data_IF_660897034947
#
_entry.id   IF_660897034947
#
_cell.length_a   1.000
_cell.length_b   1.000
_cell.length_c   1.000
_cell.angle_alpha   90.00
_cell.angle_beta   90.00
_cell.angle_gamma   90.00
#
_symmetry.space_group_name_H-M   'P 1'
#
loop_
_entity.id
_entity.type
_entity.pdbx_description
1 polymer ?
#
# COMPACT_ATOMS: atom_id res chain seq x y z
N UNK A 1 -2.51 18.86 -3.82
CA UNK A 1 -4.22 18.31 -3.32
C UNK A 1 -3.92 18.24 -1.70
N UNK A 2 -4.82 18.77 -1.02
CA UNK A 2 -4.56 18.12 0.67
C UNK A 2 -4.61 16.70 0.76
N UNK A 3 -3.66 16.53 1.70
CA UNK A 3 -3.44 14.91 1.59
C UNK A 3 -4.11 14.98 3.72
N UNK A 4 -5.72 14.13 3.33
CA UNK A 4 -6.56 13.84 4.31
C UNK A 4 -5.88 13.09 5.37
N UNK A 5 -5.31 12.79 6.45
CA UNK A 5 -4.64 11.52 6.94
C UNK A 5 -6.15 10.77 7.43
N UNK A 6 -6.23 9.40 7.31
CA UNK A 6 -6.49 8.66 7.87
C UNK A 6 -6.27 8.43 9.40
N UNK A 7 -7.51 8.65 10.42
CA UNK A 7 -7.92 9.08 12.16
C UNK A 7 -7.68 7.69 12.21
N UNK A 8 -7.32 6.83 13.01
CA UNK A 8 -7.23 5.68 13.49
C UNK A 8 -6.27 4.47 12.35
N UNK A 9 -7.01 2.99 12.79
CA UNK A 9 -6.60 2.09 11.76
C UNK A 9 -7.51 2.08 10.76
N UNK A 10 -6.78 1.82 9.25
CA UNK A 10 -7.17 1.68 8.15
C UNK A 10 -7.94 0.29 8.16
N UNK A 11 -9.35 0.08 7.29
CA UNK A 11 -9.66 -0.75 6.61
C UNK A 11 -9.68 -1.43 5.49
N UNK A 12 -10.11 -2.49 5.12
CA UNK A 12 -10.66 -3.15 3.53
C UNK A 12 -11.02 -2.16 2.91
N UNK A 13 -12.37 -1.11 3.13
CA UNK A 13 -13.23 0.12 2.12
C UNK A 13 -12.22 1.34 1.73
N UNK A 14 -11.12 1.84 3.30
CA UNK A 14 -10.65 2.60 3.48
C UNK A 14 -9.44 2.49 2.16
N UNK A 15 -8.71 1.20 2.34
CA UNK A 15 -7.79 0.81 1.35
C UNK A 15 -8.26 0.53 -0.02
N UNK A 16 -9.07 0.15 -0.20
CA UNK A 16 -10.01 0.06 -1.82
C UNK A 16 -10.08 1.51 -2.24
N UNK A 17 -10.29 2.42 -1.31
CA UNK A 17 -10.62 4.30 -1.87
C UNK A 17 -9.30 4.68 -1.91
N UNK A 18 -8.11 4.37 -1.25
CA UNK A 18 -7.09 4.75 -1.94
C UNK A 18 -6.43 4.06 -2.81
N UNK A 19 -6.74 3.14 -3.50
CA UNK A 19 -6.06 1.95 -4.33
C UNK A 19 -6.84 2.50 -5.34
N UNK A 20 -8.47 2.58 -5.34
CA UNK A 20 -8.79 3.79 -6.73
C UNK A 20 -8.58 4.83 -7.00
N UNK A 21 -8.40 5.85 -5.68
CA UNK A 21 -8.15 7.44 -6.38
C UNK A 21 -7.04 7.34 -6.24
N UNK A 22 -5.73 7.19 -5.36
CA UNK A 22 -4.77 7.58 -5.57
C UNK A 22 -3.51 6.58 -5.61
N UNK A 23 -4.11 5.43 -5.80
CA UNK A 23 -2.73 4.66 -6.56
C UNK A 23 -3.05 4.41 -7.97
N UNK A 24 -4.26 4.03 -8.55
CA UNK A 24 -4.16 3.54 -10.23
C UNK A 24 -4.12 4.83 -11.03
N UNK A 25 -4.49 5.97 -10.35
CA UNK A 25 -4.41 7.43 -11.47
C UNK A 25 -2.89 7.29 -11.80
N UNK A 26 -1.54 6.31 -10.91
CA UNK A 26 -0.42 6.69 -11.11
C UNK A 26 0.06 5.96 -11.83
N UNK A 27 -0.53 4.46 -11.92
CA UNK A 27 -0.08 3.40 -12.71
C UNK A 27 -0.16 4.01 -13.96
N UNK A 28 0.91 2.72 -14.78
CA UNK A 28 1.50 2.79 -15.94
C UNK A 28 0.99 1.54 -16.91
N UNK A 29 0.70 1.34 -18.00
CA UNK A 29 0.68 -0.35 -18.52
C UNK A 29 1.74 -1.07 -17.93
N UNK A 30 1.61 -2.17 -17.93
CA UNK A 30 2.49 -2.95 -17.53
C UNK A 30 3.53 -2.76 -16.24
N UNK A 31 3.11 -1.98 -15.08
CA UNK A 31 3.55 -1.86 -14.28
C UNK A 31 3.22 -2.68 -12.93
N UNK A 32 3.98 -2.78 -12.35
CA UNK A 32 4.28 -4.06 -11.34
C UNK A 32 3.51 -3.49 -9.39
N UNK A 33 2.65 -4.14 -8.89
CA UNK A 33 2.22 -3.46 -7.83
C UNK A 33 2.49 -4.83 -6.57
N UNK A 34 3.23 -4.54 -5.81
CA UNK A 34 4.06 -5.48 -4.88
C UNK A 34 3.21 -4.77 -3.76
N UNK A 35 2.08 -5.56 -2.86
CA UNK A 35 1.48 -5.31 -1.83
C UNK A 35 1.97 -6.39 -0.82
N UNK A 36 2.21 -5.91 0.90
CA UNK A 36 2.59 -7.28 1.85
C UNK A 36 0.89 -7.88 1.89
N UNK A 37 0.88 -8.91 2.69
CA UNK A 37 0.37 -10.09 3.37
C UNK A 37 -0.87 -9.46 3.71
N UNK A 38 -1.14 -8.48 4.07
CA UNK A 38 -2.25 -8.10 5.55
C UNK A 38 -3.45 -8.25 4.47
N UNK A 39 -4.30 -8.35 5.69
CA UNK A 39 -5.74 -8.84 5.49
C UNK A 39 -6.54 -7.54 4.39
N UNK A 40 -5.92 -6.65 4.71
CA UNK A 40 -6.96 -5.60 4.24
C UNK A 40 -6.36 -5.65 3.16
N UNK A 41 -5.19 -5.88 2.63
CA UNK A 41 -4.89 -5.34 0.80
C UNK A 41 -5.48 -6.66 0.09
N UNK A 42 -6.14 -7.43 0.91
CA UNK A 42 -7.04 -8.84 0.44
C UNK A 42 -8.27 -8.59 -0.08
N UNK A 43 -8.50 -8.89 -1.68
CA UNK A 43 -10.14 -8.82 -2.30
C UNK A 43 -9.66 -8.44 -3.50
N UNK A 44 -10.67 -9.69 -4.12
CA UNK A 44 -11.05 -9.18 -5.65
C UNK A 44 -10.97 -7.61 -6.23
N UNK A 45 -11.37 -6.87 -5.53
CA UNK A 45 -11.70 -5.54 -6.41
C UNK A 45 -10.56 -5.13 -6.19
N UNK A 46 -9.72 -5.22 -5.17
CA UNK A 46 -8.09 -4.58 -5.00
C UNK A 46 -7.21 -5.03 -6.78
N UNK A 47 -7.42 -6.65 -6.63
CA UNK A 47 -6.99 -7.04 -7.98
C UNK A 47 -7.39 -6.13 -9.65
N UNK A 48 -8.73 -6.30 -9.46
CA UNK A 48 -10.02 -5.91 -10.74
C UNK A 48 -9.14 -4.01 -11.11
N UNK A 49 -9.24 -4.05 -10.18
CA UNK A 49 -8.78 -1.91 -9.87
C UNK A 49 -7.31 -2.07 -10.44
N UNK A 50 -6.62 -2.49 -10.44
CA UNK A 50 -4.60 -2.43 -11.09
C UNK A 50 -4.60 -3.45 -12.13
N UNK A 51 -5.05 -4.61 -12.48
CA UNK A 51 -4.80 -5.53 -14.06
C UNK A 51 -6.28 -4.30 -14.76
N UNK A 52 -7.14 -3.93 -14.38
CA UNK A 52 -7.97 -2.64 -15.49
C UNK A 52 -7.41 -1.28 -15.70
N UNK A 53 -6.21 -1.00 -14.80
CA UNK A 53 -5.22 -0.39 -15.51
C UNK A 53 -3.84 -0.60 -16.63
N UNK A 54 -3.92 -1.90 -16.54
CA UNK A 54 -3.13 -2.26 -17.45
C UNK A 54 -1.73 -2.85 -16.40
N UNK A 55 -2.07 -2.82 -14.94
CA UNK A 55 -0.67 -3.08 -14.33
C UNK A 55 -1.16 -4.63 -13.44
N UNK A 56 -0.40 -5.21 -13.26
CA UNK A 56 0.18 -6.13 -12.26
C UNK A 56 0.07 -6.69 -10.80
N UNK A 57 -0.36 -7.32 -10.02
CA UNK A 57 -0.49 -7.22 -8.81
C UNK A 57 0.22 -8.20 -7.94
N UNK A 58 1.14 -8.28 -7.64
CA UNK A 58 2.05 -9.68 -6.34
C UNK A 58 1.40 -9.16 -5.02
N UNK A 59 1.60 -10.10 -4.10
CA UNK A 59 1.32 -10.02 -3.02
C UNK A 59 2.98 -11.16 -2.23
N UNK A 60 3.32 -10.04 -1.33
CA UNK A 60 4.47 -10.81 -0.74
C UNK A 60 4.04 -11.97 0.14
N UNK A 61 5.36 -13.12 0.20
CA UNK A 61 4.83 -13.71 1.43
C UNK A 61 4.49 -13.31 2.68
N UNK A 62 4.06 -14.43 3.36
CA UNK A 62 3.56 -13.81 5.07
C UNK A 62 5.68 -14.05 5.90
N UNK A 63 5.31 -12.75 6.78
CA UNK A 63 6.61 -12.81 7.02
C UNK A 63 7.96 -12.53 6.06
N UNK A 64 7.68 -12.12 5.47
CA UNK A 64 9.02 -11.53 4.59
C UNK A 64 8.89 -10.53 4.75
N UNK A 65 9.60 -9.33 5.78
CA UNK A 65 9.54 -8.05 5.83
C UNK A 65 11.17 -7.54 4.97
N UNK A 66 12.01 -8.66 5.01
CA UNK A 66 13.01 -8.73 3.82
C UNK A 66 13.04 -7.71 2.43
N UNK A 67 11.42 -8.13 1.94
CA UNK A 67 11.04 -7.85 1.02
C UNK A 67 10.58 -7.15 0.04
N UNK A 68 10.15 -6.21 1.95
CA UNK A 68 9.28 -4.69 1.94
C UNK A 68 10.34 -3.41 2.08
N UNK A 69 10.66 -2.84 1.23
CA UNK A 69 11.95 -2.29 1.00
C UNK A 69 11.43 -0.65 2.25
N UNK A 70 9.82 -0.72 2.57
CA UNK A 70 9.20 -0.09 3.33
C UNK A 70 9.34 0.21 4.91
N UNK A 71 10.29 -1.57 5.34
CA UNK A 71 10.53 -1.51 6.49
C UNK A 71 11.90 -0.90 7.14
N UNK A 72 12.58 -0.81 6.07
CA UNK A 72 14.16 -0.14 6.00
C UNK A 72 13.88 1.78 6.20
N UNK A 73 12.68 1.86 5.92
CA UNK A 73 12.36 3.27 6.18
C UNK A 73 11.84 3.65 7.80
N UNK A 74 10.90 2.46 8.11
CA UNK A 74 10.42 2.53 8.88
C UNK A 74 11.58 2.01 10.91
N UNK A 75 12.34 1.68 10.39
CA UNK A 75 13.67 1.16 11.00
C UNK A 75 14.35 2.18 11.27
N UNK A 76 14.48 3.64 10.21
CA UNK A 76 15.39 4.34 10.79
C UNK A 76 14.19 5.76 11.42
N UNK A 77 12.70 5.93 10.80
CA UNK A 77 12.10 6.78 11.14
C UNK A 77 11.45 6.68 12.42
N UNK A 78 11.55 4.89 13.03
CA UNK A 78 11.00 4.98 14.28
C UNK A 78 11.22 5.49 15.25
N UNK A 79 13.26 5.39 15.24
CA UNK A 79 13.80 5.98 16.42
C UNK A 79 13.42 7.24 16.30
N UNK A 80 14.04 8.10 15.13
CA UNK A 80 14.01 9.45 15.25
C UNK A 80 12.71 10.49 15.43
N UNK A 81 11.59 9.87 15.35
CA UNK A 81 10.05 10.85 15.74
C UNK A 81 9.64 10.80 16.89
N UNK A 82 11.01 10.11 18.07
CA UNK A 82 11.01 10.33 19.53
C UNK A 82 11.40 11.22 19.84
N UNK A 83 12.58 11.75 19.35
CA UNK A 83 13.10 13.07 19.32
C UNK A 83 12.64 14.50 19.15
N UNK A 84 11.05 13.84 17.96
CA UNK A 84 10.75 15.21 17.26
C UNK A 84 9.10 15.92 18.25
N UNK A 85 8.89 14.94 19.10
CA UNK A 85 7.90 15.59 19.70
C UNK A 85 8.51 15.87 21.38
#
# INVERSE_FOLDING_TARGET
MAQCPIMGAADRITFEAFVSQKLVPKLGEGAWVILDNCSIHKGERIRQLIEKAGAKLLYLPTYSPEFNPIENCWRVWAPLRRHLN
#
